data_IF_593811685495
#
_entry.id   IF_593811685495
#
_cell.length_a   1.000
_cell.length_b   1.000
_cell.length_c   1.000
_cell.angle_alpha   90.00
_cell.angle_beta   90.00
_cell.angle_gamma   90.00
#
_symmetry.space_group_name_H-M   'P 1'
#
loop_
_entity.id
_entity.type
_entity.pdbx_description
1 polymer ?
#
# COMPACT_ATOMS: atom_id res chain seq x y z
N UNK A 1 -70.82 -60.25 -21.12
CA UNK A 1 -69.12 -60.12 -21.67
C UNK A 1 -68.68 -60.08 -20.58
N UNK A 2 -67.47 -60.13 -20.06
CA UNK A 2 -66.31 -59.56 -19.14
C UNK A 2 -65.46 -59.28 -20.17
N UNK A 3 -64.34 -57.77 -19.71
CA UNK A 3 -63.18 -58.55 -18.71
C UNK A 3 -62.90 -57.29 -18.26
N UNK A 4 -62.51 -57.44 -16.78
CA UNK A 4 -61.34 -57.31 -15.81
C UNK A 4 -60.70 -55.72 -15.77
N UNK A 5 -60.19 -55.38 -14.55
CA UNK A 5 -59.74 -55.61 -13.53
C UNK A 5 -58.38 -54.86 -13.69
N UNK A 6 -58.38 -53.64 -13.16
CA UNK A 6 -56.91 -53.77 -12.33
C UNK A 6 -56.68 -52.78 -11.59
N UNK A 7 -56.88 -53.32 -10.14
CA UNK A 7 -56.37 -52.85 -8.89
C UNK A 7 -55.02 -51.69 -8.68
N UNK A 8 -55.50 -50.69 -8.27
CA UNK A 8 -54.69 -50.07 -7.04
C UNK A 8 -55.28 -49.39 -5.92
N UNK A 9 -54.77 -49.87 -4.90
CA UNK A 9 -55.02 -49.64 -3.27
C UNK A 9 -55.10 -48.01 -3.24
N UNK A 10 -56.49 -47.91 -2.69
CA UNK A 10 -56.36 -46.68 -1.60
C UNK A 10 -56.39 -47.40 0.52
N UNK A 11 -54.88 -46.89 -0.11
CA UNK A 11 -54.63 -47.21 1.26
C UNK A 11 -55.28 -45.94 2.31
N UNK A 12 -55.40 -46.04 3.54
CA UNK A 12 -56.08 -45.11 4.83
C UNK A 12 -54.55 -44.23 5.01
N UNK A 13 -54.84 -42.84 4.65
CA UNK A 13 -54.04 -42.02 4.93
C UNK A 13 -54.15 -41.85 6.66
N UNK A 14 -53.21 -42.77 7.03
CA UNK A 14 -53.29 -42.54 8.66
C UNK A 14 -52.31 -41.03 8.89
N UNK A 15 -52.92 -39.98 9.42
CA UNK A 15 -52.42 -38.50 10.30
C UNK A 15 -51.71 -38.84 11.02
N UNK A 16 -50.13 -38.90 10.69
CA UNK A 16 -49.28 -39.45 11.70
C UNK A 16 -49.23 -37.53 12.12
N UNK A 17 -49.08 -37.50 13.46
CA UNK A 17 -48.48 -36.63 13.90
C UNK A 17 -47.04 -35.84 14.24
N UNK A 18 -47.35 -35.06 14.04
CA UNK A 18 -45.86 -33.98 13.31
C UNK A 18 -45.26 -34.15 15.14
N UNK A 19 -43.97 -34.64 15.09
CA UNK A 19 -42.93 -34.39 16.14
C UNK A 19 -43.08 -33.15 16.45
N UNK A 20 -43.30 -33.21 17.88
CA UNK A 20 -42.89 -31.42 19.11
C UNK A 20 -41.61 -31.38 19.24
N UNK A 21 -40.95 -31.12 18.50
CA UNK A 21 -39.55 -30.88 18.86
C UNK A 21 -39.56 -30.25 20.41
N UNK A 22 -39.27 -30.40 21.16
CA UNK A 22 -39.15 -29.91 22.29
C UNK A 22 -38.19 -28.67 22.26
N UNK A 23 -38.64 -27.31 22.97
CA UNK A 23 -37.09 -26.50 23.10
C UNK A 23 -36.48 -26.98 23.92
N UNK A 24 -34.84 -27.40 23.17
CA UNK A 24 -34.15 -27.38 24.29
C UNK A 24 -33.63 -26.34 25.47
N UNK A 25 -34.16 -26.39 26.58
CA UNK A 25 -33.79 -25.50 28.07
C UNK A 25 -32.91 -26.14 28.18
N UNK A 26 -31.66 -26.83 27.42
CA UNK A 26 -30.40 -26.98 28.15
C UNK A 26 -29.95 -26.13 28.36
N UNK A 27 -30.02 -24.87 29.56
CA UNK A 27 -29.22 -24.19 30.54
C UNK A 27 -28.29 -24.68 31.14
N UNK A 28 -27.33 -24.33 30.26
CA UNK A 28 -25.83 -25.34 30.41
C UNK A 28 -25.31 -24.00 31.53
N UNK A 29 -25.47 -23.96 33.00
CA UNK A 29 -24.74 -22.78 33.77
C UNK A 29 -23.04 -23.56 33.75
N UNK A 30 -22.86 -22.67 33.08
CA UNK A 30 -21.25 -22.04 32.96
C UNK A 30 -21.03 -21.78 34.41
N UNK A 31 -20.71 -22.09 35.48
CA UNK A 31 -19.79 -22.14 36.00
C UNK A 31 -18.51 -21.54 35.72
N UNK A 32 -18.31 -20.26 35.76
CA UNK A 32 -16.84 -19.59 35.64
C UNK A 32 -16.00 -19.62 36.00
N UNK A 33 -15.15 -20.45 36.07
CA UNK A 33 -13.68 -20.83 36.80
C UNK A 33 -12.89 -19.70 37.72
N UNK A 34 -13.12 -19.79 39.42
CA UNK A 34 -12.29 -18.39 40.25
C UNK A 34 -11.90 -16.95 39.19
N UNK A 35 -13.18 -16.55 39.03
CA UNK A 35 -13.36 -14.78 38.53
C UNK A 35 -14.87 -14.94 38.49
N UNK A 36 -15.25 -13.59 38.77
CA UNK A 36 -16.56 -12.83 38.86
C UNK A 36 -17.34 -12.81 37.62
N UNK A 37 -18.46 -13.32 37.17
CA UNK A 37 -19.28 -13.35 35.85
C UNK A 37 -19.03 -12.13 35.04
N UNK A 38 -18.59 -11.44 35.99
CA UNK A 38 -18.59 -9.65 35.06
C UNK A 38 -17.09 -10.01 34.79
N UNK A 39 -15.80 -10.09 35.39
CA UNK A 39 -14.94 -10.23 34.69
C UNK A 39 -14.77 -10.81 33.79
N UNK A 40 -14.92 -12.41 33.93
CA UNK A 40 -15.35 -13.11 32.26
C UNK A 40 -15.78 -12.40 31.22
N UNK A 41 -17.21 -11.65 31.40
CA UNK A 41 -17.85 -11.35 30.30
C UNK A 41 -16.87 -9.65 30.02
N UNK A 42 -16.61 -9.04 30.67
CA UNK A 42 -15.91 -7.82 30.42
C UNK A 42 -14.44 -8.01 29.54
N UNK A 43 -13.72 -9.36 29.83
CA UNK A 43 -12.70 -9.88 28.69
C UNK A 43 -13.55 -10.61 27.56
N UNK A 44 -14.91 -11.04 27.76
CA UNK A 44 -15.41 -11.01 26.37
C UNK A 44 -15.40 -10.22 25.48
N UNK A 45 -16.14 -9.06 25.96
CA UNK A 45 -16.20 -8.17 25.36
C UNK A 45 -15.08 -6.92 24.82
N UNK A 46 -13.96 -6.99 25.30
CA UNK A 46 -13.41 -6.40 25.18
C UNK A 46 -12.50 -6.90 23.92
N UNK A 47 -11.98 -8.39 24.11
CA UNK A 47 -11.71 -9.40 22.76
C UNK A 47 -12.77 -9.13 21.54
N UNK A 48 -13.56 -9.14 21.87
CA UNK A 48 -14.81 -8.84 20.64
C UNK A 48 -14.54 -7.62 19.67
N UNK A 49 -14.18 -6.79 20.85
CA UNK A 49 -14.36 -4.68 20.74
C UNK A 49 -12.64 -5.00 19.48
N UNK A 50 -11.73 -5.54 20.00
CA UNK A 50 -10.94 -5.40 19.20
C UNK A 50 -10.77 -5.98 17.79
N UNK A 51 -11.09 -7.28 17.46
CA UNK A 51 -11.69 -8.10 16.44
C UNK A 51 -12.30 -6.82 15.41
N UNK A 52 -13.71 -6.50 16.21
CA UNK A 52 -14.26 -5.64 15.09
C UNK A 52 -13.55 -4.11 14.97
N UNK A 53 -12.72 -3.34 15.74
CA UNK A 53 -11.97 -2.91 15.20
C UNK A 53 -10.87 -3.01 14.19
N UNK A 54 -10.50 -4.28 14.46
CA UNK A 54 -9.51 -4.81 13.11
C UNK A 54 -10.12 -5.08 11.93
N UNK A 55 -11.50 -5.65 11.95
CA UNK A 55 -12.13 -5.97 10.67
C UNK A 55 -12.48 -4.05 10.24
N UNK A 56 -12.86 -3.66 11.23
CA UNK A 56 -13.24 -2.22 10.66
C UNK A 56 -11.88 -1.34 10.02
N UNK A 57 -10.76 -1.22 10.14
CA UNK A 57 -9.69 -1.00 10.17
C UNK A 57 -9.21 -1.51 8.54
N UNK A 58 -9.35 -2.74 8.59
CA UNK A 58 -9.00 -3.77 7.49
C UNK A 58 -10.13 -3.34 6.27
N UNK A 59 -11.70 -2.83 6.48
CA UNK A 59 -12.37 -2.45 5.29
C UNK A 59 -12.34 -1.42 5.26
N UNK A 60 -11.74 -0.02 5.77
CA UNK A 60 -10.98 1.17 5.63
C UNK A 60 -9.97 0.75 4.72
N UNK A 61 -9.13 0.24 4.95
CA UNK A 61 -7.74 0.22 4.13
C UNK A 61 -8.53 -0.46 2.87
N UNK A 62 -9.52 -0.99 2.72
CA UNK A 62 -9.94 -1.56 1.19
C UNK A 62 -10.59 -0.86 0.37
N UNK A 63 -11.12 0.05 1.08
CA UNK A 63 -11.60 1.43 0.41
C UNK A 63 -11.28 2.01 0.22
N UNK A 64 -9.93 3.03 1.16
CA UNK A 64 -8.95 3.73 0.99
C UNK A 64 -8.19 3.50 -0.28
N UNK A 65 -7.76 1.72 -0.50
CA UNK A 65 -6.87 1.60 -1.81
C UNK A 65 -7.15 2.10 -2.71
N UNK A 66 -8.73 2.39 -3.39
CA UNK A 66 -9.22 2.18 -4.49
C UNK A 66 -8.97 3.60 -4.94
N UNK A 67 -9.13 4.56 -4.20
CA UNK A 67 -8.35 6.04 -4.27
C UNK A 67 -7.01 6.39 -4.55
N UNK A 68 -6.54 5.69 -3.04
CA UNK A 68 -5.05 5.96 -2.90
C UNK A 68 -4.30 4.39 -2.43
N UNK A 69 -4.14 3.68 -3.26
CA UNK A 69 -3.56 2.34 -2.57
C UNK A 69 -1.82 2.70 -1.61
N UNK A 70 -1.54 3.76 -1.90
CA UNK A 70 0.14 3.73 -0.95
C UNK A 70 -0.47 4.75 0.03
N UNK A 71 -1.08 5.33 0.42
CA UNK A 71 -1.63 5.79 1.69
C UNK A 71 -2.53 4.90 2.07
N UNK A 72 -2.85 3.86 1.89
CA UNK A 72 -3.71 2.77 2.31
C UNK A 72 -2.96 1.66 2.43
N UNK A 73 -2.04 1.69 2.25
CA UNK A 73 -0.23 0.29 2.33
C UNK A 73 0.10 1.22 3.41
N UNK A 74 0.33 2.34 3.52
CA UNK A 74 1.36 3.01 4.81
C UNK A 74 0.14 2.97 6.47
N UNK A 75 -1.27 2.73 6.12
CA UNK A 75 -2.29 3.18 7.10
C UNK A 75 -2.16 1.82 7.47
N UNK A 76 -2.27 0.84 6.65
CA UNK A 76 -1.81 -0.64 7.55
C UNK A 76 -0.72 -1.17 8.23
N UNK A 77 0.52 -0.66 7.83
CA UNK A 77 1.60 -1.08 7.98
C UNK A 77 1.86 -0.09 9.38
N UNK A 78 1.39 1.17 9.28
CA UNK A 78 1.68 2.01 10.25
C UNK A 78 1.39 1.51 11.91
N UNK A 79 -0.20 0.61 12.11
CA UNK A 79 0.20 -0.78 13.22
C UNK A 79 0.43 -1.56 13.72
N UNK A 80 1.34 -0.87 14.83
CA UNK A 80 2.15 -1.69 15.66
C UNK A 80 1.38 -2.64 16.33
N UNK A 81 0.49 -2.57 16.37
CA UNK A 81 -0.76 -3.61 17.39
C UNK A 81 -0.77 -5.42 16.52
N UNK A 82 -0.89 -6.46 17.64
CA UNK A 82 -0.65 -8.22 16.51
C UNK A 82 -2.20 -7.79 16.36
N UNK A 83 -1.96 -8.11 14.60
CA UNK A 83 -3.47 -8.38 14.13
C UNK A 83 -3.93 -9.94 14.73
N UNK A 84 -5.06 -9.64 15.43
CA UNK A 84 -6.81 -10.71 15.28
C UNK A 84 -6.89 -11.33 14.16
N UNK A 85 -6.98 -10.73 12.56
CA UNK A 85 -6.84 -11.16 11.86
C UNK A 85 -5.89 -11.45 10.45
N UNK A 86 -4.65 -12.52 11.08
CA UNK A 86 -3.36 -12.03 10.06
C UNK A 86 -3.58 -12.27 8.64
N UNK A 87 -4.38 -13.60 9.07
CA UNK A 87 -4.22 -14.14 7.13
C UNK A 87 -5.53 -13.13 6.48
N UNK A 88 -6.16 -12.59 6.99
CA UNK A 88 -6.84 -11.47 6.64
C UNK A 88 -6.30 -9.87 6.23
N UNK A 89 -5.17 -9.41 6.90
CA UNK A 89 -4.40 -8.35 6.91
C UNK A 89 -3.90 -8.65 5.88
N UNK A 90 -3.02 -10.10 5.26
CA UNK A 90 -1.81 -10.10 4.69
C UNK A 90 -2.38 -9.86 3.35
N UNK A 91 -4.10 -10.57 3.29
CA UNK A 91 -4.91 -10.78 2.09
C UNK A 91 -5.15 -9.24 1.57
N UNK A 92 -5.10 -8.32 2.28
CA UNK A 92 -5.39 -7.06 1.95
C UNK A 92 -4.55 -6.56 1.05
N UNK A 93 -3.74 -6.38 2.38
CA UNK A 93 -2.67 -5.92 2.27
C UNK A 93 -1.75 -6.42 0.93
N UNK A 94 -2.15 -7.85 0.13
CA UNK A 94 -1.57 -8.29 -1.10
C UNK A 94 -2.46 -7.18 -2.38
N UNK A 95 -3.81 -7.28 -2.02
CA UNK A 95 -4.61 -6.40 -2.99
C UNK A 95 -4.08 -5.15 -3.02
N UNK A 96 -3.87 -4.66 -2.40
CA UNK A 96 -3.46 -2.91 -1.89
C UNK A 96 -2.23 -2.98 -3.16
N UNK A 97 -1.03 -3.95 -2.98
CA UNK A 97 0.16 -3.95 -3.05
C UNK A 97 -0.24 -4.32 -4.76
N UNK A 98 -1.11 -5.49 -5.47
CA UNK A 98 -1.51 -5.19 -6.59
C UNK A 98 -2.22 -4.00 -7.39
N UNK A 99 -3.56 -3.07 -6.48
CA UNK A 99 -3.26 -2.22 -7.15
C UNK A 99 -2.59 -0.88 -7.39
N UNK A 100 -1.51 -0.95 -6.72
CA UNK A 100 -0.12 -0.14 -6.41
C UNK A 100 0.28 -0.78 -8.02
N UNK A 101 0.74 -1.92 -8.25
CA UNK A 101 1.97 -2.38 -9.83
C UNK A 101 0.87 -2.25 -10.67
N UNK A 102 -0.51 -2.23 -10.53
CA UNK A 102 -1.76 -1.93 -11.52
C UNK A 102 -1.62 -0.37 -12.14
N UNK A 103 -1.48 0.38 -10.80
CA UNK A 103 -1.49 1.84 -10.98
C UNK A 103 -0.17 2.14 -11.71
N UNK A 104 0.78 1.58 -11.10
CA UNK A 104 2.18 1.22 -12.16
C UNK A 104 2.32 1.13 -13.46
N UNK A 105 1.69 0.52 -13.84
CA UNK A 105 1.82 -0.30 -14.92
C UNK A 105 1.13 0.55 -15.74
N UNK A 106 -0.39 1.66 -15.94
CA UNK A 106 -0.90 1.92 -16.12
C UNK A 106 -0.47 3.40 -15.99
N UNK A 107 0.21 4.04 -15.34
CA UNK A 107 1.15 5.05 -15.20
C UNK A 107 2.83 4.80 -16.48
N UNK A 108 3.26 3.76 -16.65
CA UNK A 108 4.25 3.32 -17.53
C UNK A 108 3.49 3.34 -19.07
N UNK A 109 2.05 2.90 -18.79
CA UNK A 109 1.42 2.54 -20.66
C UNK A 109 1.33 4.30 -21.22
N UNK A 110 0.77 5.05 -20.03
CA UNK A 110 0.38 6.32 -20.76
C UNK A 110 1.59 7.06 -20.81
N UNK A 111 2.67 6.97 -20.22
CA UNK A 111 4.22 7.34 -20.61
C UNK A 111 4.69 6.59 -21.83
N UNK A 112 4.83 5.54 -22.18
CA UNK A 112 4.85 4.90 -23.68
C UNK A 112 4.25 5.76 -24.53
N UNK A 113 3.24 6.36 -24.94
CA UNK A 113 2.61 7.19 -25.58
C UNK A 113 3.22 8.27 -25.69
N UNK A 114 3.96 9.24 -25.13
CA UNK A 114 4.18 10.16 -24.93
C UNK A 114 5.90 10.29 -25.82
N UNK A 115 6.29 10.46 -26.79
CA UNK A 115 7.48 10.34 -27.58
C UNK A 115 8.46 11.63 -27.58
N UNK A 116 9.34 11.86 -27.97
CA UNK A 116 9.99 12.56 -27.71
C UNK A 116 11.42 12.65 -26.52
N UNK A 117 12.52 13.92 -27.02
CA UNK A 117 13.49 13.98 -25.93
C UNK A 117 13.27 14.21 -24.41
N UNK A 118 11.86 14.83 -24.62
CA UNK A 118 10.92 15.65 -23.20
C UNK A 118 10.14 14.72 -22.73
N UNK A 119 10.12 13.37 -23.40
CA UNK A 119 9.04 12.29 -22.61
C UNK A 119 9.38 11.80 -21.36
N UNK A 120 8.48 11.60 -20.83
CA UNK A 120 8.94 10.80 -19.62
C UNK A 120 10.30 9.89 -19.02
N UNK A 121 11.06 9.55 -18.39
CA UNK A 121 12.50 9.19 -18.51
C UNK A 121 13.15 9.01 -19.61
N UNK A 122 12.84 10.44 -20.81
CA UNK A 122 13.37 10.36 -21.70
C UNK A 122 15.08 11.26 -21.59
N UNK A 123 15.68 11.70 -23.08
CA UNK A 123 16.93 11.90 -22.69
C UNK A 123 16.74 13.02 -22.10
N UNK A 124 15.97 14.30 -22.15
CA UNK A 124 15.94 15.56 -20.78
C UNK A 124 16.43 14.89 -19.93
N UNK A 125 15.36 14.07 -19.16
CA UNK A 125 15.57 13.29 -18.30
C UNK A 125 16.97 13.01 -17.10
N UNK A 126 17.42 11.71 -18.22
CA UNK A 126 18.86 11.25 -18.57
C UNK A 126 19.48 12.06 -17.91
N UNK A 127 19.53 13.41 -19.18
CA UNK A 127 20.46 14.56 -19.30
C UNK A 127 20.44 15.32 -17.73
N UNK A 128 19.34 15.34 -16.97
CA UNK A 128 19.62 16.25 -15.55
C UNK A 128 20.02 14.67 -14.88
N UNK A 129 19.49 14.13 -14.62
CA UNK A 129 19.91 12.95 -13.76
C UNK A 129 21.92 12.80 -13.98
N UNK A 130 22.17 12.65 -14.93
CA UNK A 130 23.61 12.83 -15.18
C UNK A 130 24.28 13.46 -15.01
N UNK A 131 23.92 15.11 -15.22
CA UNK A 131 24.47 16.48 -14.72
C UNK A 131 24.31 16.40 -13.35
N UNK A 132 23.26 16.24 -12.62
CA UNK A 132 23.64 15.94 -10.88
C UNK A 132 24.66 14.97 -10.57
N UNK A 133 24.48 13.70 -10.72
CA UNK A 133 25.43 12.73 -10.31
C UNK A 133 26.78 12.98 -10.56
N UNK A 134 27.35 13.54 -11.76
CA UNK A 134 28.46 14.52 -12.13
C UNK A 134 29.07 15.57 -10.90
N UNK A 135 28.59 16.21 -10.79
CA UNK A 135 28.33 17.33 -9.69
C UNK A 135 27.19 17.62 -8.74
N UNK A 136 27.09 16.87 -7.82
CA UNK A 136 25.76 17.54 -6.85
C UNK A 136 26.34 18.68 -6.44
N UNK A 137 27.25 18.49 -6.21
CA UNK A 137 27.57 19.88 -4.63
C UNK A 137 27.50 21.25 -5.67
N UNK A 138 27.30 21.20 -7.38
CA UNK A 138 26.80 22.61 -7.60
C UNK A 138 25.24 22.70 -7.32
N UNK A 139 24.56 21.85 -7.11
CA UNK A 139 23.34 22.37 -6.98
C UNK A 139 22.80 21.78 -5.73
N UNK A 140 23.29 21.55 -5.12
CA UNK A 140 23.25 20.46 -3.12
C UNK A 140 24.36 20.72 -2.65
N UNK A 141 24.38 22.15 -2.03
CA UNK A 141 25.44 22.63 -1.44
C UNK A 141 26.05 21.84 -0.11
N UNK A 142 27.49 21.48 -0.40
CA UNK A 142 28.01 20.62 0.52
C UNK A 142 28.28 18.83 0.49
N UNK A 143 27.36 18.76 -0.78
CA UNK A 143 26.82 17.52 -1.82
C UNK A 143 28.19 17.04 -2.47
N UNK A 144 28.83 15.86 -1.99
CA UNK A 144 29.81 15.27 -3.07
C UNK A 144 29.17 14.20 -3.89
N UNK A 145 30.22 13.53 -4.72
CA UNK A 145 29.95 12.18 -5.78
C UNK A 145 29.92 10.44 -4.64
N UNK A 146 28.83 9.71 -4.15
CA UNK A 146 29.31 9.24 -3.31
C UNK A 146 30.08 7.96 -4.06
N UNK A 147 30.94 7.07 -3.87
CA UNK A 147 31.69 5.99 -4.26
C UNK A 147 30.76 4.87 -4.01
N UNK A 148 29.26 4.87 -3.02
CA UNK A 148 28.62 3.09 -2.82
C UNK A 148 27.79 3.19 -4.21
N UNK A 149 28.21 1.99 -4.71
CA UNK A 149 27.25 1.50 -5.56
C UNK A 149 25.80 1.39 -5.53
N UNK A 150 24.98 1.78 -6.90
CA UNK A 150 23.86 1.56 -6.90
C UNK A 150 23.43 0.70 -6.20
N UNK A 151 22.48 0.68 -5.63
CA UNK A 151 21.81 -0.76 -4.64
C UNK A 151 20.65 -1.54 -5.30
N UNK A 152 19.66 -0.29 -6.00
CA UNK A 152 18.65 -0.65 -7.13
C UNK A 152 18.77 0.02 -8.54
N UNK A 153 18.10 -0.34 -9.29
CA UNK A 153 18.12 0.35 -10.75
C UNK A 153 17.82 2.11 -11.02
N UNK A 154 17.02 2.25 -10.05
CA UNK A 154 16.58 3.68 -9.77
C UNK A 154 17.37 4.83 -9.01
N UNK A 155 17.73 4.11 -7.75
CA UNK A 155 18.49 4.41 -6.66
C UNK A 155 20.23 4.36 -6.57
N UNK A 156 20.83 5.70 -6.50
CA UNK A 156 21.96 5.76 -5.93
C UNK A 156 22.16 6.52 -4.83
N UNK A 157 23.80 7.42 -4.22
CA UNK A 157 23.72 7.71 -3.44
C UNK A 157 24.59 8.95 -3.39
N UNK A 158 24.22 10.39 -2.55
CA UNK A 158 25.26 11.44 -2.24
C UNK A 158 26.02 11.20 -1.20
N UNK A 159 26.77 11.63 -1.47
CA UNK A 159 27.67 12.18 0.03
C UNK A 159 27.19 13.24 0.63
N UNK A 160 26.94 13.44 2.05
CA UNK A 160 26.83 14.72 2.47
C UNK A 160 27.03 14.79 3.93
N UNK A 161 28.00 15.53 4.35
CA UNK A 161 28.54 15.82 5.67
C UNK A 161 29.20 14.51 6.10
N UNK A 162 29.64 13.64 5.41
CA UNK A 162 30.32 12.40 5.60
C UNK A 162 29.73 11.09 5.19
N UNK A 163 27.89 11.24 5.23
CA UNK A 163 27.24 10.31 5.22
C UNK A 163 26.31 10.12 3.80
N UNK A 164 26.35 8.96 3.57
CA UNK A 164 25.49 8.53 2.31
C UNK A 164 23.90 8.68 2.39
N UNK A 165 23.45 9.22 1.46
CA UNK A 165 22.43 9.66 1.34
C UNK A 165 21.31 9.35 -0.07
N UNK A 166 20.24 8.33 0.38
CA UNK A 166 19.65 7.87 -1.09
C UNK A 166 19.18 9.31 -1.92
N UNK A 167 19.24 9.03 -3.49
CA UNK A 167 19.05 9.56 -4.28
C UNK A 167 17.89 8.97 -5.33
N UNK A 168 17.11 9.43 -6.22
CA UNK A 168 16.28 9.31 -7.06
C UNK A 168 15.85 9.97 -7.63
N UNK A 169 15.78 10.10 -9.52
CA UNK A 169 15.48 10.55 -10.30
C UNK A 169 13.94 10.94 -10.56
N UNK A 170 12.90 11.76 -9.95
CA UNK A 170 11.30 11.57 -10.05
C UNK A 170 11.32 12.63 -11.64
N UNK A 171 10.49 11.37 -11.68
CA UNK A 171 10.07 11.92 -13.47
C UNK A 171 8.69 12.82 -13.40
N UNK A 172 8.57 13.97 -13.57
CA UNK A 172 7.08 14.55 -13.52
C UNK A 172 5.32 13.70 -13.80
N UNK A 173 5.51 13.01 -14.59
CA UNK A 173 4.76 11.86 -14.95
C UNK A 173 4.72 10.65 -13.56
N UNK A 174 5.74 10.81 -12.83
CA UNK A 174 5.55 9.23 -11.88
C UNK A 174 6.11 9.60 -10.76
N UNK A 175 5.73 10.94 -10.45
CA UNK A 175 5.72 11.94 -8.87
C UNK A 175 5.85 11.03 -8.16
N UNK A 176 4.51 11.01 -8.00
CA UNK A 176 3.85 10.09 -6.77
C UNK A 176 4.37 8.38 -6.69
N UNK A 177 4.74 7.57 -7.53
CA UNK A 177 4.93 6.52 -7.42
C UNK A 177 6.82 6.53 -7.07
N UNK A 178 7.60 7.24 -7.92
CA UNK A 178 9.10 7.66 -7.44
C UNK A 178 9.37 8.33 -6.24
N UNK A 179 8.32 9.16 -5.30
CA UNK A 179 8.67 9.75 -3.80
C UNK A 179 7.67 8.62 -3.34
N UNK A 180 7.02 7.55 -3.51
CA UNK A 180 6.43 6.35 -2.56
C UNK A 180 7.68 5.34 -2.67
N UNK A 181 8.43 5.34 -3.41
CA UNK A 181 9.45 4.48 -3.53
C UNK A 181 10.80 4.63 -2.91
N UNK A 182 11.02 5.88 -2.81
CA UNK A 182 11.72 6.57 -1.62
C UNK A 182 11.31 6.72 0.06
N UNK A 183 10.38 7.00 0.04
CA UNK A 183 9.40 6.83 1.07
C UNK A 183 9.71 5.02 1.77
N UNK A 184 9.55 4.26 0.76
CA UNK A 184 9.82 2.66 1.27
C UNK A 184 11.28 2.49 1.81
N UNK A 185 12.18 3.21 0.71
CA UNK A 185 13.51 2.87 0.57
C UNK A 185 14.37 3.25 1.76
N UNK A 186 13.56 4.34 2.63
CA UNK A 186 13.96 5.22 4.25
C UNK A 186 13.76 4.48 4.90
N UNK A 187 12.24 3.92 5.19
CA UNK A 187 11.90 3.06 6.06
C UNK A 187 12.40 1.47 5.93
N UNK A 188 12.72 1.20 4.96
CA UNK A 188 13.62 -0.17 5.07
C UNK A 188 14.74 0.22 5.35
N UNK A 189 15.46 1.16 4.72
CA UNK A 189 17.32 1.05 5.44
C UNK A 189 17.12 2.05 6.21
N UNK A 190 17.12 1.61 7.77
CA UNK A 190 16.95 2.56 9.14
C UNK A 190 18.69 3.60 8.95
N UNK A 191 19.29 3.09 8.01
CA UNK A 191 20.44 3.42 8.18
C UNK A 191 20.36 5.43 7.33
N UNK A 192 19.66 5.10 6.96
CA UNK A 192 18.88 6.79 6.23
C UNK A 192 18.63 7.78 6.74
N UNK A 193 19.15 8.61 7.50
CA UNK A 193 17.88 9.26 7.87
C UNK A 193 17.10 10.53 7.15
N UNK A 194 17.64 10.61 5.86
CA UNK A 194 17.04 11.65 5.03
C UNK A 194 16.90 11.49 3.70
N UNK A 195 16.59 11.27 2.66
CA UNK A 195 16.47 11.12 1.29
C UNK A 195 16.04 12.29 0.36
N UNK A 196 17.25 12.43 -1.26
CA UNK A 196 17.28 13.34 -2.07
C UNK A 196 16.46 12.76 -3.32
N UNK A 197 15.17 13.88 -3.67
CA UNK A 197 14.60 13.53 -4.97
C UNK A 197 14.90 14.65 -6.20
N UNK A 198 15.63 13.97 -7.26
CA UNK A 198 16.17 15.72 -8.05
C UNK A 198 15.04 15.16 -9.36
N UNK A 199 14.65 16.07 -9.50
CA UNK A 199 14.29 16.60 -11.12
C UNK A 199 14.08 17.60 -11.98
N UNK A 200 13.31 18.03 -13.17
CA UNK A 200 12.71 19.52 -13.41
C UNK A 200 12.49 20.05 -12.79
N UNK A 201 12.97 21.24 -13.15
CA UNK A 201 12.35 22.78 -12.25
C UNK A 201 11.07 23.11 -11.60
N UNK A 202 10.41 22.74 -13.45
CA UNK A 202 9.06 22.19 -13.48
C UNK A 202 8.09 21.54 -12.09
N UNK A 203 8.81 20.34 -11.72
CA UNK A 203 8.22 19.45 -10.96
C UNK A 203 8.24 20.08 -9.50
N UNK A 204 9.42 21.01 -9.19
CA UNK A 204 8.97 21.54 -8.24
C UNK A 204 7.58 21.60 -7.52
N UNK A 205 6.68 22.79 -8.23
CA UNK A 205 5.54 22.84 -7.50
C UNK A 205 4.62 21.68 -7.76
N UNK A 206 4.47 20.88 -8.50
CA UNK A 206 4.17 19.12 -8.49
C UNK A 206 4.42 19.07 -6.78
N UNK A 207 5.77 18.86 -6.72
CA UNK A 207 6.05 17.63 -5.74
C UNK A 207 5.95 18.14 -4.03
N UNK A 208 5.69 19.85 -4.11
CA UNK A 208 6.14 20.59 -2.83
C UNK A 208 5.32 20.02 -1.65
N UNK A 209 3.94 19.68 -1.64
CA UNK A 209 3.26 19.39 -0.62
C UNK A 209 2.70 17.64 -1.13
N UNK A 210 3.69 17.27 -0.92
CA UNK A 210 3.84 15.57 -1.22
C UNK A 210 5.31 15.19 -0.31
N UNK A 211 6.50 15.97 -0.67
CA UNK A 211 7.16 15.42 0.43
C UNK A 211 7.04 15.14 1.69
N UNK A 212 7.69 14.05 2.49
CA UNK A 212 8.28 14.04 3.37
C UNK A 212 9.01 14.88 4.15
N UNK A 213 9.31 15.48 5.80
CA UNK A 213 9.79 16.52 5.94
C UNK A 213 11.62 15.66 6.24
N UNK A 214 11.60 14.31 5.75
CA UNK A 214 12.97 13.95 5.58
C UNK A 214 13.72 13.56 4.60
N UNK A 215 12.78 14.11 3.44
CA UNK A 215 13.22 14.31 2.02
C UNK A 215 12.59 15.65 1.48
N UNK A 216 13.84 16.00 0.65
CA UNK A 216 14.80 17.10 -0.15
C UNK A 216 14.43 17.17 -1.48
N UNK A 217 13.71 18.00 -1.98
CA UNK A 217 13.57 18.01 -3.74
C UNK A 217 14.46 19.42 -3.86
N UNK A 218 15.70 18.73 -5.67
CA UNK A 218 16.68 19.38 -5.97
C UNK A 218 16.21 19.77 -7.16
N UNK A 219 16.14 21.00 -7.77
CA UNK A 219 15.94 21.34 -9.47
C UNK A 219 16.99 21.35 -9.90
N UNK A 220 17.36 20.19 -11.15
CA UNK A 220 18.22 20.18 -11.87
C UNK A 220 17.92 21.22 -13.28
N UNK A 221 18.37 21.98 -13.73
CA UNK A 221 18.09 23.25 -14.74
C UNK A 221 19.02 21.87 -15.71
N UNK A 222 18.36 21.88 -17.30
CA UNK A 222 19.42 21.36 -18.38
C UNK A 222 20.03 22.66 -18.67
N UNK A 223 21.16 22.71 -19.19
CA UNK A 223 22.10 23.62 -19.58
C UNK A 223 21.19 23.95 -21.28
N UNK A 224 21.11 25.17 -21.20
CA UNK A 224 20.26 25.37 -22.39
C UNK A 224 21.42 26.04 -23.03
N UNK A 225 21.38 25.63 -24.29
CA UNK A 225 22.40 25.20 -25.34
C UNK A 225 22.52 26.81 -25.67
N UNK A 226 22.94 27.99 -25.13
CA UNK A 226 23.14 29.54 -25.50
C UNK A 226 22.51 29.82 -26.49
N UNK A 227 21.46 29.93 -27.60
CA UNK A 227 20.37 30.67 -28.08
C UNK A 227 19.60 31.61 -27.12
N UNK A 228 20.48 32.38 -27.07
CA UNK A 228 19.69 33.35 -26.32
C UNK A 228 18.85 33.94 -27.70
N UNK A 229 17.49 34.17 -27.52
CA UNK A 229 17.00 35.07 -28.63
C UNK A 229 17.74 36.74 -29.19
#
# INVERSE_FOLDING_TARGET
>A
MAPEARERRRGLVSHRSIPVTEPCTHLTTTTAPNGSLAASLAQGISQYAERFEEASVLEIAAAMSVEDPHAARSFLLERTAEPAFPMLRRSVLGTIELRIEAAKAAARDRLLLVTGDDAPGGKSDKAREAIFRRDPGAFLPGAEVSKVRPFARAFWHVLIDGKDVPCVYVCRAAVVSDLHDMVECLAENRQYERGIVIGAPETARDIAGLLPPNIAFVAVPLATDGRRA
#
